data_IF_155945290259
#
_entry.id   IF_155945290259
#
_cell.length_a   1.000
_cell.length_b   1.000
_cell.length_c   1.000
_cell.angle_alpha   90.00
_cell.angle_beta   90.00
_cell.angle_gamma   90.00
#
_symmetry.space_group_name_H-M   'P 1'
#
loop_
_entity.id
_entity.type
_entity.pdbx_description
1 polymer ?
#
# COMPACT_ATOMS: atom_id res chain seq x y z
N UNK A 1 -59.84 -2.95 -70.72
CA UNK A 1 -61.02 -2.94 -70.02
C UNK A 1 -60.89 -3.35 -68.16
N UNK A 2 -61.13 -2.58 -67.37
CA UNK A 2 -61.16 -3.00 -65.96
C UNK A 2 -59.32 -2.84 -65.08
N UNK A 3 -59.32 -1.86 -64.82
CA UNK A 3 -57.93 -1.73 -63.59
C UNK A 3 -58.85 -2.09 -62.15
N UNK A 4 -57.87 -2.57 -61.86
CA UNK A 4 -57.61 -2.18 -59.88
C UNK A 4 -56.75 -3.04 -59.15
N UNK A 5 -55.70 -1.76 -58.90
CA UNK A 5 -55.26 -1.46 -57.41
C UNK A 5 -54.84 -2.17 -56.73
N UNK A 6 -54.04 -1.62 -56.03
CA UNK A 6 -53.22 -1.37 -54.36
C UNK A 6 -51.67 -1.17 -54.63
N UNK A 7 -51.08 -0.37 -54.22
CA UNK A 7 -51.06 0.79 -53.09
C UNK A 7 -50.52 0.13 -52.04
N UNK A 8 -49.23 0.35 -51.40
CA UNK A 8 -48.55 1.29 -51.56
C UNK A 8 -47.52 0.90 -50.53
N UNK A 9 -46.29 1.44 -50.63
CA UNK A 9 -45.59 2.49 -50.42
C UNK A 9 -44.22 2.79 -49.91
N UNK A 10 -43.60 4.12 -50.90
CA UNK A 10 -41.86 4.48 -50.70
C UNK A 10 -41.51 4.82 -49.34
N UNK A 11 -40.34 5.74 -49.35
CA UNK A 11 -39.45 5.33 -49.27
C UNK A 11 -38.59 6.07 -48.11
N UNK A 12 -36.83 5.47 -48.41
CA UNK A 12 -35.91 6.55 -47.22
C UNK A 12 -35.03 5.84 -47.64
N UNK A 13 -33.90 6.50 -48.70
CA UNK A 13 -33.05 7.80 -48.34
C UNK A 13 -31.75 7.38 -47.80
N UNK A 14 -30.73 7.71 -48.26
CA UNK A 14 -29.41 6.99 -48.06
C UNK A 14 -28.95 8.19 -46.71
N UNK A 15 -27.59 7.60 -46.21
CA UNK A 15 -27.18 8.39 -45.38
C UNK A 15 -25.52 7.27 -46.10
N UNK A 16 -24.66 8.02 -46.15
CA UNK A 16 -23.40 8.02 -46.31
C UNK A 16 -22.60 7.51 -45.24
N UNK A 17 -22.08 6.78 -44.54
CA UNK A 17 -21.43 6.31 -43.50
C UNK A 17 -19.79 6.52 -44.25
N UNK A 18 -19.48 7.57 -43.71
CA UNK A 18 -17.56 8.37 -43.26
C UNK A 18 -16.84 7.27 -43.16
N UNK A 19 -16.00 6.57 -43.23
CA UNK A 19 -15.05 5.55 -42.48
C UNK A 19 -13.91 6.67 -41.72
N UNK A 20 -14.39 7.21 -40.92
CA UNK A 20 -13.18 7.77 -40.09
C UNK A 20 -11.91 7.25 -39.27
N UNK A 21 -11.09 6.92 -39.90
CA UNK A 21 -9.82 6.10 -39.34
C UNK A 21 -9.91 7.54 -38.07
N UNK A 22 -10.38 6.90 -36.58
CA UNK A 22 -9.62 6.82 -35.78
C UNK A 22 -8.77 6.14 -34.94
N UNK A 23 -7.71 5.68 -35.85
CA UNK A 23 -6.27 5.42 -34.78
C UNK A 23 -5.90 7.17 -33.85
N UNK A 24 -6.52 6.85 -33.37
CA UNK A 24 -6.24 8.00 -31.61
C UNK A 24 -5.16 6.83 -31.34
N UNK A 25 -4.42 7.41 -30.91
CA UNK A 25 -2.90 6.97 -30.45
C UNK A 25 -3.24 6.50 -28.85
N UNK A 26 -2.78 5.38 -28.70
CA UNK A 26 -3.21 4.92 -27.33
C UNK A 26 -2.20 3.59 -27.18
N UNK A 27 -1.20 3.32 -27.50
CA UNK A 27 -0.11 2.26 -27.44
C UNK A 27 0.60 2.18 -25.62
N UNK A 28 -0.46 2.43 -24.93
CA UNK A 28 -0.21 2.12 -23.45
C UNK A 28 -1.26 0.92 -22.99
N UNK A 29 -1.11 0.24 -22.40
CA UNK A 29 -1.47 -0.77 -21.85
C UNK A 29 -2.95 -0.95 -21.60
N UNK A 30 -4.19 -1.25 -22.13
CA UNK A 30 -5.55 -1.46 -22.22
C UNK A 30 -6.51 -1.02 -20.78
N UNK A 31 -6.76 -0.44 -20.24
CA UNK A 31 -7.10 -0.47 -19.11
C UNK A 31 -8.80 -0.90 -18.58
N UNK A 32 -8.82 -1.20 -19.44
CA UNK A 32 -9.77 -2.10 -19.75
C UNK A 32 -10.27 -3.80 -19.14
N UNK A 33 -8.87 -4.59 -18.99
CA UNK A 33 -8.07 -5.13 -18.07
C UNK A 33 -7.41 -5.23 -17.38
N UNK A 34 -7.02 -4.37 -17.03
CA UNK A 34 -5.79 -3.77 -15.57
C UNK A 34 -6.48 -3.63 -14.79
N UNK A 35 -5.86 -4.68 -12.87
CA UNK A 35 -6.56 -4.36 -12.09
C UNK A 35 -5.33 -3.20 -11.33
N UNK A 36 -3.90 -3.22 -12.02
CA UNK A 36 -2.41 -2.08 -11.56
C UNK A 36 -2.09 -2.23 -12.76
N UNK A 37 -1.83 -0.95 -12.96
CA UNK A 37 -1.09 -0.68 -14.29
C UNK A 37 0.81 0.04 -12.90
N UNK A 38 1.84 -0.68 -12.97
CA UNK A 38 2.95 -0.09 -12.42
C UNK A 38 4.26 0.20 -13.57
N UNK A 39 4.85 1.58 -14.05
CA UNK A 39 5.43 1.98 -14.92
C UNK A 39 4.89 1.19 -16.27
N UNK A 40 5.37 0.34 -16.92
CA UNK A 40 5.10 -1.04 -18.11
C UNK A 40 4.85 -1.88 -17.71
N UNK A 41 4.38 -2.81 -16.47
CA UNK A 41 4.11 -3.83 -15.34
C UNK A 41 2.97 -3.61 -15.36
N UNK A 42 1.96 -4.98 -15.42
CA UNK A 42 0.32 -4.72 -15.71
C UNK A 42 -0.03 -5.53 -14.78
N UNK A 43 -0.51 -5.80 -13.75
CA UNK A 43 -1.50 -7.02 -12.94
C UNK A 43 -2.81 -7.12 -13.61
N UNK A 44 -3.26 -8.10 -13.97
CA UNK A 44 -4.39 -8.13 -15.20
C UNK A 44 -5.53 -8.73 -14.07
N UNK A 45 -6.70 -7.90 -14.30
CA UNK A 45 -7.64 -8.01 -13.92
C UNK A 45 -8.43 -9.96 -13.74
N UNK A 46 -7.66 -10.81 -14.28
CA UNK A 46 -7.75 -12.51 -15.19
C UNK A 46 -6.74 -13.21 -13.54
N UNK A 47 -5.29 -12.12 -13.32
CA UNK A 47 -5.09 -12.82 -11.93
C UNK A 47 -5.51 -12.42 -10.39
N UNK A 48 -5.66 -11.02 -10.54
CA UNK A 48 -6.63 -11.20 -9.58
C UNK A 48 -8.09 -12.03 -9.46
N UNK A 49 -8.61 -12.23 -10.15
CA UNK A 49 -9.41 -12.88 -10.41
C UNK A 49 -9.38 -14.69 -10.03
N UNK A 50 -8.18 -15.14 -10.86
CA UNK A 50 -7.77 -16.54 -10.45
C UNK A 50 -7.47 -16.29 -9.06
N UNK A 51 -6.98 -15.57 -8.16
CA UNK A 51 -6.75 -15.53 -6.43
C UNK A 51 -7.78 -15.67 -5.65
N UNK A 52 -9.08 -14.37 -6.33
CA UNK A 52 -10.02 -14.61 -5.74
C UNK A 52 -10.61 -15.90 -5.64
N UNK A 53 -10.60 -16.46 -6.90
CA UNK A 53 -11.25 -18.19 -7.50
C UNK A 53 -11.03 -19.42 -5.77
N UNK A 54 -9.52 -18.94 -5.77
CA UNK A 54 -8.92 -19.61 -4.95
C UNK A 54 -9.21 -20.04 -3.05
N UNK A 55 -9.68 -18.61 -3.13
CA UNK A 55 -9.83 -18.03 -1.86
C UNK A 55 -11.09 -18.28 -1.55
N UNK A 56 -12.31 -18.13 -2.41
CA UNK A 56 -13.69 -18.34 -1.86
C UNK A 56 -14.16 -19.97 -1.98
N UNK A 57 -13.07 -20.86 -2.43
CA UNK A 57 -12.93 -22.66 -2.09
C UNK A 57 -12.65 -22.99 -0.68
N UNK A 58 -12.23 -21.76 -0.07
CA UNK A 58 -11.63 -21.91 1.52
C UNK A 58 -12.42 -21.74 2.58
N UNK A 59 -13.01 -22.74 3.03
CA UNK A 59 -13.97 -22.45 4.00
C UNK A 59 -14.07 -21.37 5.13
N UNK A 60 -13.55 -20.79 5.38
CA UNK A 60 -13.05 -20.00 6.54
C UNK A 60 -13.35 -18.42 5.21
N UNK A 61 -13.42 -18.48 4.21
CA UNK A 61 -13.59 -17.33 3.18
C UNK A 61 -15.36 -17.44 3.58
N UNK A 62 -16.20 -18.67 3.46
CA UNK A 62 -17.55 -18.36 3.90
C UNK A 62 -18.54 -17.72 4.31
N UNK A 63 -17.91 -17.06 5.66
CA UNK A 63 -18.65 -15.60 6.28
C UNK A 63 -18.28 -14.97 5.74
N UNK A 64 -17.43 -14.08 4.82
CA UNK A 64 -16.99 -13.10 3.83
C UNK A 64 -17.95 -12.86 2.94
N UNK A 65 -18.02 -13.84 2.21
CA UNK A 65 -19.39 -14.12 1.58
C UNK A 65 -20.73 -13.75 1.85
N UNK A 66 -20.87 -14.53 2.57
CA UNK A 66 -22.53 -14.50 3.56
C UNK A 66 -22.52 -12.44 3.81
N UNK A 67 -21.15 -11.90 4.34
CA UNK A 67 -20.86 -10.87 4.62
C UNK A 67 -21.39 -9.66 3.56
N UNK A 68 -20.90 -10.05 2.77
CA UNK A 68 -20.57 -9.87 1.61
C UNK A 68 -18.75 -8.66 1.34
N UNK A 69 -18.29 -9.58 2.14
CA UNK A 69 -16.92 -8.71 2.18
C UNK A 69 -15.87 -9.01 1.63
N UNK A 70 -15.99 -9.80 -0.18
CA UNK A 70 -15.18 -10.01 -0.83
C UNK A 70 -14.62 -9.24 -1.65
N UNK A 71 -14.92 -8.27 -1.43
CA UNK A 71 -13.93 -6.72 -1.85
C UNK A 71 -12.51 -6.28 -0.86
N UNK A 72 -12.91 -7.01 0.43
CA UNK A 72 -12.08 -6.79 1.14
C UNK A 72 -10.57 -7.94 1.04
N UNK A 73 -10.97 -9.15 0.39
CA UNK A 73 -10.05 -10.12 -0.49
C UNK A 73 -9.59 -9.60 -1.32
N UNK A 74 -10.29 -8.72 -2.07
CA UNK A 74 -9.83 -8.28 -3.74
C UNK A 74 -8.97 -7.57 -3.69
N UNK A 75 -8.84 -6.29 -2.38
CA UNK A 75 -8.10 -5.25 -2.12
C UNK A 75 -7.10 -6.02 -1.49
N UNK A 76 -6.73 -6.88 -1.12
CA UNK A 76 -5.74 -7.70 -0.35
C UNK A 76 -4.91 -8.35 -1.52
N UNK A 77 -5.57 -9.26 -2.07
CA UNK A 77 -5.12 -9.57 -3.29
C UNK A 77 -4.33 -8.47 -4.43
N UNK A 78 -5.14 -7.33 -4.52
CA UNK A 78 -4.15 -6.48 -5.59
C UNK A 78 -2.86 -5.88 -4.51
N UNK A 79 -2.76 -5.63 -2.90
CA UNK A 79 -2.21 -5.38 -2.09
C UNK A 79 -0.80 -5.76 -2.40
N UNK A 80 -0.78 -7.59 -1.90
CA UNK A 80 0.13 -8.27 -2.30
C UNK A 80 0.55 -8.54 -3.18
N UNK A 81 0.12 -8.03 -4.56
CA UNK A 81 0.95 -8.16 -5.80
C UNK A 81 1.51 -6.91 -5.80
N UNK A 82 0.87 -5.86 -5.84
CA UNK A 82 1.49 -4.18 -5.76
C UNK A 82 2.91 -4.56 -5.14
N UNK A 83 3.11 -4.98 -3.77
CA UNK A 83 4.07 -4.98 -2.97
C UNK A 83 4.75 -6.30 -3.35
N UNK A 84 4.58 -7.47 -4.14
CA UNK A 84 5.31 -8.38 -4.60
C UNK A 84 6.06 -7.88 -5.83
N UNK A 85 5.62 -6.75 -6.84
CA UNK A 85 6.24 -6.33 -7.86
C UNK A 85 7.22 -5.02 -6.92
N UNK A 86 6.99 -4.31 -6.46
CA UNK A 86 7.94 -3.78 -5.82
C UNK A 86 9.58 -3.90 -5.13
N UNK A 87 8.79 -5.20 -4.53
CA UNK A 87 9.94 -5.80 -3.48
C UNK A 87 10.64 -6.44 -4.59
N UNK A 88 9.89 -7.18 -5.64
CA UNK A 88 11.10 -8.11 -6.51
C UNK A 88 12.25 -7.03 -7.88
N UNK A 89 11.66 -5.86 -7.88
CA UNK A 89 12.58 -4.77 -8.30
C UNK A 89 13.78 -4.50 -7.25
N UNK A 90 13.39 -3.82 -5.69
CA UNK A 90 13.96 -3.93 -4.99
C UNK A 90 14.83 -4.50 -4.68
N UNK A 91 14.76 -6.18 -4.62
CA UNK A 91 15.41 -7.01 -4.37
C UNK A 91 16.68 -7.30 -5.74
N UNK A 92 16.10 -7.15 -7.10
CA UNK A 92 17.11 -6.97 -8.03
C UNK A 92 18.18 -5.88 -8.22
N UNK A 93 17.76 -4.52 -8.26
CA UNK A 93 18.47 -3.36 -7.40
C UNK A 93 19.40 -3.66 -6.38
N UNK A 94 18.96 -3.85 -5.49
CA UNK A 94 19.77 -4.03 -4.28
C UNK A 94 20.37 -5.22 -3.70
N UNK A 95 20.18 -6.34 -5.06
CA UNK A 95 20.88 -7.58 -5.19
C UNK A 95 20.47 -8.67 -3.31
N UNK A 96 19.21 -8.12 -3.20
CA UNK A 96 18.58 -9.00 -2.43
C UNK A 96 18.45 -10.46 -2.39
N UNK A 97 18.59 -11.44 -1.46
CA UNK A 97 18.15 -13.14 -1.90
C UNK A 97 17.83 -13.69 -0.14
N UNK A 98 16.37 -15.15 -1.12
CA UNK A 98 16.24 -15.36 -0.13
C UNK A 98 17.47 -16.43 0.37
N UNK A 99 17.28 -16.53 1.90
CA UNK A 99 18.55 -17.02 2.79
C UNK A 99 18.05 -18.50 2.34
N UNK A 100 18.11 -19.39 1.80
CA UNK A 100 18.38 -21.11 1.83
C UNK A 100 18.00 -21.73 2.65
N UNK A 101 18.86 -21.40 4.29
CA UNK A 101 18.60 -22.04 5.14
C UNK A 101 17.21 -21.65 6.26
N UNK A 102 16.90 -20.19 6.07
CA UNK A 102 15.62 -19.61 6.95
C UNK A 102 14.46 -20.02 6.10
N UNK A 103 14.49 -20.04 4.02
CA UNK A 103 13.75 -21.02 3.41
C UNK A 103 13.15 -22.12 3.81
N UNK A 104 14.45 -23.14 4.17
CA UNK A 104 14.36 -24.80 4.48
C UNK A 104 13.21 -24.88 6.02
N UNK A 105 13.82 -23.62 7.14
CA UNK A 105 12.99 -23.80 7.98
C UNK A 105 11.82 -23.48 8.23
N UNK A 106 11.18 -22.13 7.00
CA UNK A 106 10.04 -21.98 6.88
C UNK A 106 9.08 -22.68 6.42
N UNK A 107 9.86 -23.37 5.78
CA UNK A 107 9.04 -24.72 4.98
C UNK A 107 8.70 -26.09 6.07
N UNK A 108 9.69 -26.16 6.51
CA UNK A 108 9.50 -27.16 8.29
C UNK A 108 8.20 -26.76 8.95
N UNK A 109 7.79 -25.49 9.24
CA UNK A 109 7.22 -24.83 9.97
C UNK A 109 5.64 -24.56 9.33
N UNK A 110 5.30 -24.99 7.57
CA UNK A 110 4.70 -24.16 6.77
C UNK A 110 3.44 -23.40 7.94
N UNK A 111 3.97 -22.10 7.87
CA UNK A 111 2.80 -21.47 8.40
C UNK A 111 1.59 -21.47 7.95
N UNK A 112 1.53 -21.69 6.60
CA UNK A 112 0.09 -21.87 5.76
C UNK A 112 -0.66 -23.31 5.57
N UNK A 113 -0.21 -24.46 6.36
CA UNK A 113 -0.85 -25.43 6.03
C UNK A 113 -1.83 -25.79 7.31
N UNK A 114 -1.96 -24.74 8.11
CA UNK A 114 -3.57 -24.95 9.52
C UNK A 114 -4.37 -24.96 8.76
N UNK A 115 -5.63 -25.61 9.42
CA UNK A 115 -6.76 -24.63 9.17
C UNK A 115 -7.07 -23.22 9.67
N UNK A 116 -7.44 -22.40 8.87
CA UNK A 116 -8.05 -21.23 9.05
C UNK A 116 -9.62 -21.42 9.88
N UNK A 117 -9.53 -20.59 11.06
CA UNK A 117 -10.38 -20.85 11.90
C UNK A 117 -12.18 -20.27 11.05
N UNK A 118 -13.23 -21.06 11.16
CA UNK A 118 -14.47 -20.44 10.25
C UNK A 118 -15.49 -20.05 10.90
N UNK A 119 -15.46 -20.00 12.30
CA UNK A 119 -16.08 -19.34 13.47
C UNK A 119 -16.31 -18.14 13.68
N UNK A 120 -15.35 -17.25 13.00
CA UNK A 120 -15.42 -15.52 13.26
C UNK A 120 -15.06 -15.36 14.37
N UNK A 121 -14.44 -16.12 15.34
CA UNK A 121 -13.58 -15.80 16.19
C UNK A 121 -11.98 -14.89 15.70
N UNK A 122 -11.61 -15.04 14.31
CA UNK A 122 -10.19 -14.16 13.99
C UNK A 122 -11.08 -12.65 13.74
N UNK A 123 -10.18 -11.82 13.61
CA UNK A 123 -10.47 -10.30 12.89
C UNK A 123 -10.28 -10.63 11.44
N UNK A 124 -11.66 -9.61 10.62
CA UNK A 124 -11.25 -9.94 9.40
C UNK A 124 -10.28 -9.73 8.63
N UNK A 125 -9.44 -8.31 9.68
CA UNK A 125 -7.77 -7.50 9.06
C UNK A 125 -6.92 -9.14 9.30
N UNK A 126 -6.90 -9.63 10.02
CA UNK A 126 -6.14 -10.96 10.21
C UNK A 126 -6.21 -11.83 9.27
N UNK A 127 -7.84 -12.50 8.92
CA UNK A 127 -7.98 -13.42 8.56
C UNK A 127 -8.24 -13.08 6.72
N UNK A 128 -8.39 -11.98 6.41
CA UNK A 128 -8.27 -11.72 4.92
C UNK A 128 -6.35 -11.91 4.29
N UNK A 129 -5.37 -11.34 4.96
CA UNK A 129 -4.21 -11.56 4.82
C UNK A 129 -4.02 -13.04 4.64
N UNK A 130 -4.65 -14.15 5.28
CA UNK A 130 -4.16 -15.38 5.54
C UNK A 130 -4.67 -16.03 4.53
N UNK A 131 -5.86 -15.67 4.37
CA UNK A 131 -6.93 -16.50 2.82
C UNK A 131 -5.87 -16.21 1.71
N UNK A 132 -5.41 -14.94 1.25
CA UNK A 132 -4.77 -14.43 -0.11
C UNK A 132 -3.42 -15.42 0.18
N UNK A 133 -2.71 -15.25 1.31
CA UNK A 133 -1.18 -15.84 1.10
C UNK A 133 -1.15 -17.63 0.99
N UNK A 134 -2.58 -17.89 1.26
CA UNK A 134 -2.96 -19.26 1.08
C UNK A 134 -3.25 -19.40 -0.56
N UNK A 135 -3.94 -18.90 -0.97
CA UNK A 135 -3.91 -18.20 -2.59
C UNK A 135 -3.24 -18.41 -3.32
N UNK A 136 -2.20 -17.42 -2.85
CA UNK A 136 -1.02 -17.52 -3.72
C UNK A 136 -0.14 -18.06 -3.52
N UNK A 137 -0.15 -19.35 -2.21
CA UNK A 137 0.13 -20.46 -2.04
C UNK A 137 2.12 -20.35 -1.35
N UNK A 138 2.53 -21.17 -0.58
CA UNK A 138 3.38 -20.93 -0.14
C UNK A 138 5.12 -20.33 -0.83
N UNK A 139 5.71 -20.92 -1.72
CA UNK A 139 6.76 -20.15 -2.45
C UNK A 139 6.67 -18.64 -2.82
N UNK A 140 5.19 -18.17 -2.96
CA UNK A 140 5.28 -16.35 -3.08
C UNK A 140 5.32 -15.91 -1.93
N UNK A 141 4.56 -17.01 -0.61
CA UNK A 141 4.71 -16.28 0.79
C UNK A 141 6.13 -16.07 1.20
N UNK A 142 6.93 -17.17 0.83
CA UNK A 142 7.69 -17.14 1.33
C UNK A 142 8.94 -16.54 0.99
N UNK A 143 9.06 -16.51 -0.18
CA UNK A 143 10.12 -15.41 -1.15
C UNK A 143 9.79 -14.14 -0.69
N UNK A 144 8.40 -13.25 -0.45
CA UNK A 144 8.07 -11.80 -0.32
C UNK A 144 8.44 -11.90 1.41
N UNK A 145 8.01 -12.69 2.34
CA UNK A 145 8.42 -12.67 3.40
C UNK A 145 10.01 -12.77 3.69
N UNK A 146 11.05 -13.51 2.81
CA UNK A 146 12.44 -13.57 3.75
C UNK A 146 12.85 -12.30 2.89
N UNK A 147 12.55 -12.17 1.31
CA UNK A 147 12.95 -10.64 1.50
C UNK A 147 12.83 -9.71 2.27
N UNK A 148 11.55 -9.67 2.65
CA UNK A 148 11.28 -8.14 3.18
C UNK A 148 12.05 -8.11 4.48
N UNK A 149 12.07 -9.46 5.01
CA UNK A 149 13.30 -9.62 6.25
C UNK A 149 13.96 -9.14 5.88
N UNK A 150 15.39 -9.71 4.95
CA UNK A 150 16.38 -8.61 4.52
C UNK A 150 16.38 -7.77 3.92
N UNK A 151 15.27 -7.26 3.34
CA UNK A 151 15.64 -5.51 3.11
C UNK A 151 15.82 -4.73 4.66
N UNK A 152 14.76 -5.38 5.76
CA UNK A 152 14.61 -4.56 7.05
C UNK A 152 15.90 -5.24 7.48
N UNK A 153 16.67 -5.92 7.68
CA UNK A 153 17.89 -6.10 8.45
C UNK A 153 19.15 -5.27 7.78
N UNK A 154 19.47 -5.02 6.38
CA UNK A 154 20.03 -4.10 5.54
C UNK A 154 19.64 -2.74 6.09
N UNK A 155 19.05 -2.07 6.31
CA UNK A 155 18.60 -0.85 6.92
C UNK A 155 18.66 -0.77 8.62
N UNK A 156 18.21 -1.80 9.34
CA UNK A 156 17.81 -2.06 10.54
C UNK A 156 19.50 -1.45 11.12
N UNK A 157 20.02 -0.77 12.15
CA UNK A 157 21.14 -0.67 12.85
C UNK A 157 21.57 0.69 11.96
N UNK A 158 21.07 0.68 10.79
CA UNK A 158 22.05 1.95 9.91
C UNK A 158 21.40 3.28 9.29
N UNK A 159 19.86 3.04 9.61
CA UNK A 159 19.34 3.93 9.27
C UNK A 159 18.61 4.96 10.49
N UNK A 160 19.20 6.40 10.56
CA UNK A 160 18.46 7.05 11.65
C UNK A 160 17.80 8.19 10.30
N UNK A 161 16.59 8.74 11.37
CA UNK A 161 15.82 9.87 10.62
C UNK A 161 15.82 10.83 11.49
N UNK A 162 15.19 12.03 11.22
CA UNK A 162 15.52 13.23 12.27
C UNK A 162 14.27 13.74 11.80
N UNK A 163 13.44 14.44 12.47
CA UNK A 163 11.67 14.52 12.52
C UNK A 163 10.91 15.26 13.48
N UNK A 164 10.26 16.22 13.01
CA UNK A 164 9.61 16.77 13.88
C UNK A 164 7.76 15.99 14.28
N UNK A 165 7.04 15.99 15.20
CA UNK A 165 6.04 15.11 15.25
C UNK A 165 4.69 16.07 16.21
N UNK A 166 3.50 15.74 16.12
CA UNK A 166 2.47 16.37 16.52
C UNK A 166 1.14 15.54 16.84
N UNK A 167 0.77 15.44 17.97
CA UNK A 167 -0.29 14.68 17.92
C UNK A 167 -1.69 15.83 17.69
N UNK A 168 -2.94 14.97 16.76
CA UNK A 168 -4.06 16.11 16.75
C UNK A 168 -5.63 15.01 16.87
N UNK A 169 -6.07 15.29 17.69
CA UNK A 169 -7.49 14.31 17.33
C UNK A 169 -8.36 14.09 16.04
N UNK A 170 -8.53 15.47 15.59
CA UNK A 170 -9.29 15.56 14.42
C UNK A 170 -8.67 15.24 13.30
N UNK A 171 -9.08 14.52 12.36
CA UNK A 171 -8.70 14.14 10.94
C UNK A 171 -8.30 15.29 9.99
N UNK A 172 -9.25 16.60 9.77
CA UNK A 172 -9.60 16.96 9.19
C UNK A 172 -8.06 18.45 9.56
N UNK A 173 -7.98 18.62 10.56
CA UNK A 173 -7.52 19.39 11.19
C UNK A 173 -5.40 19.03 10.85
N UNK A 174 -5.52 17.28 11.17
CA UNK A 174 -4.25 17.07 11.25
C UNK A 174 -3.76 16.98 9.78
N UNK A 175 -4.61 16.45 9.03
CA UNK A 175 -5.23 16.86 7.30
C UNK A 175 -4.19 18.38 6.52
N UNK A 176 -5.37 19.36 7.20
CA UNK A 176 -4.69 20.53 7.32
C UNK A 176 -3.30 20.93 7.34
N UNK A 177 -2.95 20.71 8.71
CA UNK A 177 -1.79 20.80 9.33
C UNK A 177 -0.40 20.39 8.35
N UNK A 178 -0.66 18.86 8.11
CA UNK A 178 0.67 17.91 6.94
C UNK A 178 0.42 18.72 6.05
N UNK A 179 -0.93 19.20 4.98
CA UNK A 179 -0.78 20.34 3.71
C UNK A 179 0.27 21.43 3.72
N UNK A 180 -0.34 22.38 5.65
CA UNK A 180 0.41 23.30 5.41
C UNK A 180 2.37 22.77 5.82
N UNK A 181 2.59 22.06 6.68
CA UNK A 181 3.82 21.80 6.68
C UNK A 181 4.49 21.41 5.09
N UNK A 182 3.57 20.43 4.62
CA UNK A 182 4.48 19.81 3.23
C UNK A 182 4.44 21.60 2.00
N UNK A 183 3.73 22.28 2.76
CA UNK A 183 4.28 23.39 1.43
C UNK A 183 4.62 24.44 1.53
N UNK A 184 5.14 24.61 3.14
CA UNK A 184 6.09 25.62 3.60
C UNK A 184 7.09 24.55 4.85
N UNK A 185 7.63 23.92 4.86
CA UNK A 185 8.94 22.92 5.67
C UNK A 185 9.41 23.52 6.85
N UNK A 186 9.65 24.58 6.31
CA UNK A 186 10.58 25.56 7.27
C UNK A 186 9.72 26.23 8.80
N UNK A 187 8.45 26.29 8.20
CA UNK A 187 7.52 26.45 9.52
C UNK A 187 6.73 25.05 9.73
N UNK A 188 7.27 23.79 9.57
CA UNK A 188 6.91 22.97 10.57
C UNK A 188 6.91 22.94 11.75
N UNK A 189 7.83 23.23 12.65
CA UNK A 189 8.24 23.17 13.62
C UNK A 189 7.34 24.49 14.46
N UNK A 190 7.00 25.61 13.75
CA UNK A 190 6.17 26.63 14.61
C UNK A 190 4.94 25.73 14.26
N UNK A 191 3.87 25.03 13.78
CA UNK A 191 2.97 24.76 13.19
C UNK A 191 2.22 23.96 14.05
N UNK A 192 3.40 22.88 14.57
CA UNK A 192 2.74 21.53 15.42
C UNK A 192 3.00 22.05 17.15
N UNK A 193 4.15 23.49 17.08
CA UNK A 193 3.58 24.16 18.61
C UNK A 193 2.36 24.70 18.65
N UNK A 194 1.63 25.34 17.60
CA UNK A 194 0.39 25.84 17.84
C UNK A 194 -0.93 24.90 17.02
N UNK A 195 -0.38 23.65 16.83
CA UNK A 195 -1.38 22.42 16.70
C UNK A 195 -1.71 21.87 17.75
N UNK A 196 -0.92 21.30 18.36
CA UNK A 196 -0.47 20.89 19.47
C UNK A 196 -1.36 21.24 21.33
N UNK A 197 -1.56 20.47 21.74
CA UNK A 197 -2.33 20.45 23.00
C UNK A 197 -1.44 20.24 24.44
N UNK A 198 -1.52 20.97 25.30
CA UNK A 198 -0.80 20.65 26.66
C UNK A 198 -0.51 19.41 26.88
N UNK A 199 -1.47 18.46 26.70
CA UNK A 199 -1.75 17.12 27.08
C UNK A 199 -0.90 15.93 26.05
N UNK A 200 -0.82 16.73 24.93
CA UNK A 200 0.06 16.05 23.70
C UNK A 200 1.29 17.22 23.53
N UNK A 201 1.82 17.12 23.63
CA UNK A 201 3.04 18.47 23.34
C UNK A 201 3.92 17.87 22.08
N UNK A 202 4.57 19.10 21.03
CA UNK A 202 5.03 18.03 19.46
C UNK A 202 6.53 18.02 20.42
N UNK A 203 7.59 16.90 19.85
CA UNK A 203 8.41 16.72 19.80
C UNK A 203 8.92 17.11 18.82
N UNK A 204 10.24 18.38 18.29
CA UNK A 204 11.04 18.64 17.31
C UNK A 204 12.45 18.54 17.54
N UNK A 205 12.95 18.21 16.42
CA UNK A 205 14.05 18.30 16.23
C UNK A 205 14.75 16.48 16.76
N UNK A 206 13.65 15.60 16.39
CA UNK A 206 14.08 14.52 17.19
C UNK A 206 14.54 13.46 16.53
N UNK A 207 15.20 12.61 17.17
CA UNK A 207 15.78 11.62 16.18
C UNK A 207 15.68 10.04 16.85
N UNK A 208 15.23 9.14 15.61
CA UNK A 208 14.73 7.88 15.64
C UNK A 208 15.70 6.99 16.39
N UNK A 209 16.95 7.17 16.40
CA UNK A 209 17.77 6.14 16.44
C UNK A 209 18.05 5.38 15.92
N UNK A 210 18.59 4.10 15.33
CA UNK A 210 19.16 2.99 14.59
C UNK A 210 18.09 1.97 14.17
N UNK A 211 16.89 2.43 15.09
CA UNK A 211 16.09 1.05 15.52
C UNK A 211 14.83 1.33 14.64
N UNK A 212 13.63 0.16 14.74
CA UNK A 212 12.65 0.24 13.92
C UNK A 212 11.60 1.38 13.94
N UNK A 213 11.25 2.56 14.58
CA UNK A 213 10.94 3.60 13.77
C UNK A 213 11.53 4.18 12.64
N UNK A 214 13.06 4.45 12.50
CA UNK A 214 14.05 4.99 11.88
C UNK A 214 13.26 3.80 10.34
N UNK A 215 12.77 2.24 10.45
CA UNK A 215 12.70 2.31 8.94
C UNK A 215 11.06 2.74 8.62
N UNK A 216 9.85 3.24 9.41
CA UNK A 216 8.82 3.33 9.86
C UNK A 216 8.75 4.61 8.91
N UNK A 217 9.80 5.70 9.74
CA UNK A 217 9.81 6.88 9.04
C UNK A 217 10.73 6.94 7.76
N UNK A 218 11.51 6.04 7.06
CA UNK A 218 12.57 5.94 5.92
C UNK A 218 11.50 6.66 4.73
N UNK A 219 10.98 8.04 4.93
CA UNK A 219 10.55 8.65 3.38
C UNK A 219 11.53 9.53 2.69
N UNK A 220 11.13 10.44 1.65
CA UNK A 220 12.37 11.55 0.77
C UNK A 220 12.26 12.34 2.12
N UNK A 221 13.15 13.43 2.54
CA UNK A 221 13.78 14.34 2.93
C UNK A 221 12.50 15.21 2.60
N UNK A 222 12.04 16.39 3.72
CA UNK A 222 11.00 16.64 3.72
C UNK A 222 9.26 16.76 3.77
N UNK A 223 9.06 15.47 3.59
CA UNK A 223 7.94 14.50 3.41
C UNK A 223 6.99 14.90 4.74
N UNK A 224 6.00 15.03 4.54
CA UNK A 224 4.90 14.50 5.76
C UNK A 224 4.18 13.39 5.68
N UNK A 225 3.98 12.60 6.90
CA UNK A 225 3.39 11.40 7.36
C UNK A 225 1.97 11.86 8.01
N UNK A 226 1.10 11.60 7.65
CA UNK A 226 -0.17 11.56 8.81
C UNK A 226 -0.64 10.18 9.21
N UNK A 227 -0.13 9.84 10.13
CA UNK A 227 -0.50 8.24 11.11
C UNK A 227 -1.86 8.75 11.73
N UNK A 228 -2.81 7.43 11.65
CA UNK A 228 -3.61 7.29 12.36
C UNK A 228 -3.33 6.39 13.20
N UNK A 229 -3.82 7.03 14.63
CA UNK A 229 -3.64 6.19 15.89
C UNK A 229 -5.09 5.50 16.41
N UNK A 230 -5.35 3.90 16.05
CA UNK A 230 -6.87 4.26 16.77
C UNK A 230 -6.71 4.18 17.95
N UNK A 231 -7.94 4.29 18.62
CA UNK A 231 -8.52 4.61 19.74
C UNK A 231 -7.88 2.99 20.11
N UNK A 232 -7.98 3.04 21.93
CA UNK A 232 -7.52 1.59 22.40
C UNK A 232 -8.47 1.71 23.69
N UNK A 233 -8.34 1.11 24.79
CA UNK A 233 -8.94 0.72 25.99
C UNK A 233 -8.21 2.16 26.94
N UNK A 234 -7.07 2.12 26.51
CA UNK A 234 -6.04 2.98 27.40
C UNK A 234 -5.92 4.81 26.52
N UNK A 235 -5.95 4.71 25.57
CA UNK A 235 -6.33 5.69 24.49
C UNK A 235 -7.27 6.58 23.33
N UNK A 236 -7.61 7.74 23.65
CA UNK A 236 -8.94 7.87 23.27
C UNK A 236 -8.40 7.82 21.62
N UNK A 237 -7.27 7.38 20.90
CA UNK A 237 -6.92 7.84 19.55
C UNK A 237 -6.50 9.28 18.72
N UNK A 238 -6.39 9.15 17.67
CA UNK A 238 -5.72 10.36 16.82
C UNK A 238 -4.92 10.41 15.91
N UNK A 239 -4.02 11.23 15.54
CA UNK A 239 -3.11 11.32 14.14
C UNK A 239 -2.10 12.26 14.75
N UNK A 240 -1.06 11.61 14.21
CA UNK A 240 0.20 12.23 14.23
C UNK A 240 0.85 12.29 12.57
N UNK A 241 1.17 13.49 13.06
CA UNK A 241 1.33 14.34 11.90
C UNK A 241 2.98 14.55 11.95
N UNK A 242 3.80 14.16 11.19
CA UNK A 242 5.32 13.27 10.81
C UNK A 242 5.87 14.27 9.64
N UNK A 243 6.66 15.26 10.17
CA UNK A 243 7.73 15.89 9.36
C UNK A 243 8.89 15.28 9.01
N UNK A 244 9.65 14.41 8.27
CA UNK A 244 10.78 13.98 8.33
C UNK A 244 11.65 14.98 7.65
N UNK A 245 12.87 15.54 8.28
CA UNK A 245 13.66 16.63 8.08
C UNK A 245 14.67 16.39 7.43
N UNK A 246 14.91 15.17 7.73
CA UNK A 246 16.40 14.57 6.69
C UNK A 246 16.31 12.73 7.46
N UNK A 247 16.80 11.99 6.04
CA UNK A 247 17.52 10.51 6.56
C UNK A 247 19.05 10.49 7.12
N UNK A 248 19.37 9.28 7.14
CA UNK A 248 20.74 9.15 7.63
C UNK A 248 21.01 8.15 6.94
N UNK A 249 21.79 6.85 6.29
CA UNK A 249 22.27 5.62 6.27
C UNK A 249 23.57 5.23 6.20
N UNK A 250 23.69 4.80 7.50
CA UNK A 250 25.11 4.30 7.57
C UNK A 250 25.61 3.36 6.61
N UNK A 251 27.00 3.46 6.68
CA UNK A 251 28.00 2.32 5.85
C UNK A 251 27.81 1.20 6.87
N UNK A 252 27.84 1.25 8.24
CA UNK A 252 27.33 0.07 9.02
C UNK A 252 26.32 0.06 10.56
N UNK A 253 26.21 -1.12 10.75
CA UNK A 253 25.40 -1.20 11.95
C UNK A 253 25.71 -0.31 13.22
N UNK A 254 24.97 0.27 13.68
CA UNK A 254 25.19 1.29 15.00
C UNK A 254 25.11 0.07 15.85
N UNK A 255 26.38 0.14 16.98
CA UNK A 255 26.82 -0.86 18.13
C UNK A 255 25.47 -0.71 19.10
N UNK A 256 24.50 0.22 19.31
CA UNK A 256 23.97 1.01 20.31
C UNK A 256 22.61 0.15 20.00
N UNK A 257 22.52 -0.71 18.69
CA UNK A 257 21.19 -1.17 18.31
C UNK A 257 21.51 -2.88 19.28
N UNK A 258 20.54 -3.47 20.08
CA UNK A 258 20.12 -4.54 20.39
C UNK A 258 19.27 -5.27 19.68
N UNK A 259 19.81 -5.89 18.49
CA UNK A 259 18.89 -6.89 17.89
C UNK A 259 17.71 -7.85 18.32
N UNK A 260 18.67 -8.14 19.69
CA UNK A 260 17.14 -9.43 20.79
C UNK A 260 15.98 -8.58 21.43
N UNK A 261 15.31 -7.24 20.97
CA UNK A 261 14.75 -6.24 21.63
C UNK A 261 13.63 -6.27 20.18
N UNK A 262 14.11 -6.71 18.86
CA UNK A 262 13.15 -6.18 18.00
C UNK A 262 12.70 -7.58 17.82
N UNK A 263 11.39 -7.85 17.80
CA UNK A 263 10.58 -8.79 17.44
C UNK A 263 10.62 -9.92 16.06
N UNK A 264 11.45 -10.41 15.77
CA UNK A 264 11.36 -11.06 14.13
C UNK A 264 10.15 -10.79 13.62
N UNK A 265 8.87 -11.36 13.89
CA UNK A 265 7.63 -10.93 13.09
C UNK A 265 7.41 -9.90 12.51
N UNK A 266 8.09 -8.90 13.01
CA UNK A 266 7.52 -7.35 12.51
C UNK A 266 8.92 -7.07 11.47
N UNK A 267 9.87 -7.48 11.36
CA UNK A 267 10.74 -7.48 10.31
C UNK A 267 10.24 -7.18 8.65
N UNK A 268 9.74 -8.47 8.01
CA UNK A 268 8.76 -8.38 7.13
C UNK A 268 7.95 -6.74 7.04
N UNK A 269 7.29 -6.54 7.92
CA UNK A 269 6.49 -4.95 7.91
C UNK A 269 7.73 -4.07 7.85
N UNK A 270 8.77 -4.41 9.22
CA UNK A 270 9.51 -2.89 8.59
C UNK A 270 10.37 -2.70 7.16
N UNK A 271 10.36 -3.96 6.64
CA UNK A 271 10.95 -4.18 5.29
C UNK A 271 10.09 -3.86 4.00
N UNK A 272 8.66 -3.56 4.75
CA UNK A 272 7.49 -2.82 3.46
C UNK A 272 7.53 -1.81 3.61
N UNK A 273 7.91 -1.01 4.74
CA UNK A 273 7.99 0.50 4.76
C UNK A 273 9.03 0.82 4.01
N UNK A 274 10.00 -0.16 3.60
CA UNK A 274 11.44 0.72 2.79
C UNK A 274 10.73 0.75 1.20
N UNK A 275 9.54 0.05 1.21
CA UNK A 275 9.30 0.37 -0.67
C UNK A 275 8.72 1.37 -0.75
N UNK A 276 8.28 2.76 0.05
CA UNK A 276 7.51 3.56 -0.28
C UNK A 276 8.40 4.97 -1.50
N UNK A 277 9.77 4.35 -1.35
CA UNK A 277 10.62 5.09 -1.97
C UNK A 277 10.55 4.96 -3.46
N UNK A 278 10.43 3.52 -3.66
CA UNK A 278 10.24 2.79 -4.96
C UNK A 278 8.86 2.99 -5.68
N UNK A 279 8.04 3.33 -4.63
CA UNK A 279 6.54 3.18 -5.00
C UNK A 279 6.19 4.72 -5.48
N UNK A 280 6.86 5.98 -4.89
CA UNK A 280 6.96 6.73 -5.52
C UNK A 280 7.43 7.62 -6.63
N UNK A 281 8.21 6.98 -6.85
CA UNK A 281 9.20 6.93 -8.78
C UNK A 281 8.14 6.15 -9.10
N UNK A 282 7.10 5.82 -9.33
CA UNK A 282 6.72 4.95 -10.24
C UNK A 282 5.22 5.53 -10.94
N UNK A 283 4.35 5.22 -11.58
CA UNK A 283 3.50 5.59 -11.89
C UNK A 283 2.69 3.96 -11.88
N UNK A 284 2.12 4.43 -10.33
CA UNK A 284 1.71 3.36 -9.82
C UNK A 284 0.04 3.94 -10.19
N UNK A 285 -1.21 2.67 -10.69
CA UNK A 285 -2.33 2.67 -10.96
C UNK A 285 -3.16 1.96 -10.75
N UNK A 286 -3.74 1.58 -9.27
CA UNK A 286 -4.99 0.69 -9.22
C UNK A 286 -6.32 1.29 -9.87
N UNK A 287 -7.05 0.57 -10.45
CA UNK A 287 -8.06 0.01 -10.96
C UNK A 287 -9.04 0.77 -9.70
N UNK A 288 -10.32 1.65 -10.18
CA UNK A 288 -11.08 2.25 -9.24
C UNK A 288 -12.34 1.62 -9.08
N UNK A 289 -12.59 -0.05 -9.19
CA UNK A 289 -13.09 -0.75 -8.44
C UNK A 289 -12.37 -1.37 -7.46
N UNK A 290 -11.09 -1.66 -7.18
CA UNK A 290 -10.32 -1.69 -5.89
C UNK A 290 -9.94 -1.02 -4.77
N UNK A 291 -10.00 0.42 -5.37
CA UNK A 291 -9.57 1.08 -4.58
C UNK A 291 -8.60 1.96 -5.32
N UNK A 292 -7.77 2.59 -3.49
CA UNK A 292 -6.83 3.66 -4.27
C UNK A 292 -5.15 3.06 -3.25
N UNK A 293 -4.30 3.02 -4.01
CA UNK A 293 -2.74 2.35 -3.11
C UNK A 293 -2.57 3.78 -2.05
N UNK A 294 -2.33 3.29 -0.77
CA UNK A 294 -2.12 4.04 0.00
C UNK A 294 -0.32 4.26 0.22
N UNK A 295 0.58 5.09 0.19
CA UNK A 295 1.62 5.23 0.06
C UNK A 295 2.10 4.95 1.82
N UNK A 296 1.39 5.61 2.45
CA UNK A 296 1.57 5.81 4.36
C UNK A 296 1.79 3.70 4.38
N UNK A 297 0.75 3.18 4.02
CA UNK A 297 -0.01 2.17 4.26
C UNK A 297 1.02 1.23 3.61
N UNK A 298 0.99 1.20 2.55
CA UNK A 298 1.44 0.43 1.25
C UNK A 298 0.08 -1.18 1.19
N UNK A 299 -0.73 -0.41 0.78
CA UNK A 299 -1.99 -1.13 1.04
C UNK A 299 -3.16 -0.70 -0.26
N UNK A 300 -4.27 -1.16 -0.62
CA UNK A 300 -4.96 -0.61 -1.57
C UNK A 300 -5.80 -0.70 -0.58
N UNK A 301 -6.98 0.96 -0.52
CA UNK A 301 -7.58 1.08 0.66
C UNK A 301 -9.02 1.54 0.14
N UNK A 302 -10.44 1.16 0.22
CA UNK A 302 -11.39 2.28 -0.28
C UNK A 302 -11.23 3.62 -0.31
N UNK A 303 -11.51 4.01 -1.42
CA UNK A 303 -11.29 5.41 -1.69
C UNK A 303 -11.41 6.15 -0.35
N UNK A 304 -12.80 6.22 -0.08
CA UNK A 304 -13.32 6.89 1.10
C UNK A 304 -12.93 6.95 2.80
N UNK A 305 -12.26 6.05 2.29
CA UNK A 305 -11.16 5.52 4.14
C UNK A 305 -9.49 6.03 3.33
N UNK A 306 -9.11 5.80 2.32
CA UNK A 306 -7.26 5.67 2.08
C UNK A 306 -6.74 6.99 2.58
N UNK A 307 -7.28 7.89 2.93
CA UNK A 307 -6.90 9.08 3.63
C UNK A 307 -6.82 9.18 4.84
N UNK A 308 -7.61 9.04 5.47
CA UNK A 308 -8.04 8.81 6.99
C UNK A 308 -7.15 7.87 7.64
N UNK A 309 -7.09 6.84 6.75
CA UNK A 309 -5.88 5.57 7.33
C UNK A 309 -4.64 6.22 7.38
N UNK A 310 -4.15 7.08 6.67
CA UNK A 310 -2.74 7.58 6.43
C UNK A 310 -2.85 8.48 5.01
N UNK A 311 -1.36 9.42 4.87
CA UNK A 311 -1.44 10.31 4.27
C UNK A 311 0.30 10.32 4.31
N UNK A 312 0.36 10.33 3.06
CA UNK A 312 2.20 10.87 2.96
C UNK A 312 2.37 11.89 1.54
N UNK A 313 2.45 13.05 2.38
CA UNK A 313 3.00 14.61 1.38
C UNK A 313 4.85 14.21 1.17
N UNK A 314 4.81 14.25 -0.48
CA UNK A 314 6.14 14.59 -0.79
C UNK A 314 6.48 15.83 -1.12
N UNK A 315 7.98 16.43 -1.07
CA UNK A 315 7.90 18.10 -1.19
C UNK A 315 7.98 17.63 -3.41
N UNK A 316 6.98 18.70 -3.67
CA UNK A 316 7.45 19.09 -5.47
C UNK A 316 8.63 18.91 -5.88
N UNK A 317 9.15 17.87 -6.23
CA UNK A 317 10.23 17.66 -7.50
C UNK A 317 10.80 18.63 -7.92
N UNK A 318 10.24 19.78 -8.42
CA UNK A 318 10.69 21.11 -8.75
C UNK A 318 11.50 22.24 -8.03
N UNK A 319 11.71 21.96 -6.97
CA UNK A 319 11.98 23.10 -5.84
C UNK A 319 13.71 22.75 -5.75
N UNK A 320 14.25 21.88 -6.50
CA UNK A 320 15.63 21.70 -6.60
C UNK A 320 16.52 21.86 -7.34
#
# INVERSE_FOLDING_TARGET
>A
MTSVLRRAVAPFAAVTALVATLTACGTGPSQVNSAVIIDDHVISVDEVQALIDKVVKEPAARPLAQQHKLDLVAREVVSQLITHDLLTEVAREENLRVDQAQLSMLREQDPLAGDLPTDGSVPTEQLVPALVNRARGFEAYANDNLLLVELANRYLGRADVKYNVAGVTDYDDAKALAEKIAADPDSGASLMRSASSEDLPPQLNSETGPGPLALQLMVPDDSVLLINQPATEQSAGGFFVVQVLSKEVASSASPELDPSQIDPNQLPQYGKYLLREQALGKNLRVSPRYGEWNLAELKVLPKAEAGVAGLLLVPDADKS
#
